data_IF_974007249377
#
_entry.id   IF_974007249377
#
_cell.length_a   1.000
_cell.length_b   1.000
_cell.length_c   1.000
_cell.angle_alpha   90.00
_cell.angle_beta   90.00
_cell.angle_gamma   90.00
#
_symmetry.space_group_name_H-M   'P 1'
#
loop_
_entity.id
_entity.type
_entity.pdbx_description
1 polymer ?
#
# COMPACT_ATOMS: atom_id res chain seq x y z
N UNK A 1 14.22 4.26 12.85
CA UNK A 1 14.32 3.49 11.07
C UNK A 1 12.61 3.43 11.60
N UNK A 2 11.68 3.78 10.94
CA UNK A 2 10.20 2.97 10.65
C UNK A 2 10.43 1.61 10.19
N UNK A 3 10.15 0.54 10.62
CA UNK A 3 10.08 -0.43 10.27
C UNK A 3 8.77 -0.91 9.60
N UNK A 4 9.15 -0.93 8.30
CA UNK A 4 8.12 -1.25 7.44
C UNK A 4 7.99 -2.19 7.39
N UNK A 5 6.12 -2.23 7.54
CA UNK A 5 5.02 -3.54 7.83
C UNK A 5 5.82 -4.74 6.54
N UNK A 6 5.68 -6.12 6.97
CA UNK A 6 5.82 -7.18 6.33
C UNK A 6 4.91 -7.04 5.93
N UNK A 7 4.60 -7.96 4.56
CA UNK A 7 3.36 -8.26 3.74
C UNK A 7 2.60 -9.26 4.63
N UNK A 8 1.39 -8.51 5.04
CA UNK A 8 1.05 -10.18 5.45
C UNK A 8 0.00 -10.73 4.62
N UNK A 9 -0.39 -10.43 3.25
CA UNK A 9 -1.13 -10.90 2.81
C UNK A 9 -1.29 -10.24 1.55
N UNK A 10 -1.09 -11.30 0.48
CA UNK A 10 -1.59 -10.63 -0.82
C UNK A 10 -2.27 -11.33 -1.62
N UNK A 11 -3.35 -10.73 -2.11
CA UNK A 11 -4.84 -11.48 -3.12
C UNK A 11 -4.83 -10.60 -4.13
N UNK A 12 -5.55 -11.91 -4.91
CA UNK A 12 -5.68 -11.04 -6.29
C UNK A 12 -6.43 -11.00 -7.00
N UNK A 13 -7.52 -9.86 -6.80
CA UNK A 13 -8.91 -9.40 -6.88
C UNK A 13 -9.39 -8.42 -7.94
N UNK A 14 -10.20 -8.54 -9.19
CA UNK A 14 -10.32 -8.03 -10.28
C UNK A 14 -9.08 -7.81 -11.46
N UNK A 15 -9.22 -6.79 -11.00
CA UNK A 15 -7.93 -6.27 -12.21
C UNK A 15 -6.39 -6.07 -11.35
N UNK A 16 -6.59 -5.83 -10.15
CA UNK A 16 -5.20 -5.75 -8.80
C UNK A 16 -4.89 -7.25 -8.74
N UNK A 17 -3.91 -6.58 -7.79
CA UNK A 17 -3.16 -7.40 -6.76
C UNK A 17 -2.99 -6.79 -5.35
N UNK A 18 -4.11 -6.94 -4.39
CA UNK A 18 -4.30 -6.12 -3.43
C UNK A 18 -3.13 -6.78 -2.37
N UNK A 19 -1.91 -6.32 -2.13
CA UNK A 19 -0.91 -6.54 -1.36
C UNK A 19 -1.13 -5.68 0.19
N UNK A 20 -1.53 -6.65 1.36
CA UNK A 20 -2.18 -5.92 2.25
C UNK A 20 -0.66 -5.92 3.62
N UNK A 21 -0.26 -4.86 3.73
CA UNK A 21 0.79 -4.72 5.02
C UNK A 21 0.11 -4.42 6.34
N UNK A 22 -1.17 -3.96 6.64
CA UNK A 22 -1.95 -3.57 7.81
C UNK A 22 -3.28 -3.91 7.97
N UNK A 23 -3.87 -4.45 8.92
CA UNK A 23 -5.36 -4.54 9.08
C UNK A 23 -6.07 -3.02 8.90
N UNK A 24 -6.88 -2.93 7.68
CA UNK A 24 -7.80 -1.96 7.39
C UNK A 24 -8.66 -1.55 8.93
N UNK A 25 -8.96 -2.66 9.51
CA UNK A 25 -10.15 -2.91 10.59
C UNK A 25 -9.81 -1.85 11.91
N UNK A 26 -8.15 -1.37 11.88
CA UNK A 26 -7.75 -0.88 13.10
C UNK A 26 -8.08 0.63 12.70
N UNK A 27 -8.29 1.02 11.62
CA UNK A 27 -8.10 2.72 11.48
C UNK A 27 -9.96 2.81 11.12
N UNK A 28 -9.78 4.32 12.00
CA UNK A 28 -11.00 4.57 11.71
C UNK A 28 -11.51 5.47 10.77
N UNK A 29 -10.33 5.95 9.86
CA UNK A 29 -10.52 6.80 8.27
C UNK A 29 -9.34 5.84 7.50
N UNK A 30 -10.39 5.42 6.52
CA UNK A 30 -9.17 5.23 5.26
C UNK A 30 -9.49 5.34 4.10
N UNK A 31 -8.39 6.01 2.89
CA UNK A 31 -8.65 7.14 1.81
C UNK A 31 -7.24 6.08 1.11
N UNK A 32 -7.39 6.06 -0.13
CA UNK A 32 -6.47 6.75 -1.49
C UNK A 32 -5.67 8.20 -1.16
N UNK A 33 -4.63 8.27 -1.12
CA UNK A 33 -4.51 10.05 -0.55
C UNK A 33 -3.66 9.92 -2.04
N UNK A 34 -3.52 11.24 -3.16
CA UNK A 34 -2.97 11.66 -3.96
C UNK A 34 -1.00 11.72 -3.77
N UNK A 35 -1.09 11.75 -2.48
CA UNK A 35 0.63 11.89 -1.80
C UNK A 35 1.22 10.63 -2.50
N UNK A 36 0.11 10.21 -2.51
CA UNK A 36 1.27 8.37 -1.81
C UNK A 36 0.89 7.83 -3.67
N UNK A 37 0.66 8.39 -4.45
CA UNK A 37 0.09 8.03 -6.11
C UNK A 37 1.12 8.34 -6.76
N UNK A 38 1.88 9.38 -6.10
CA UNK A 38 2.86 10.03 -6.92
C UNK A 38 4.07 8.87 -6.86
N UNK A 39 4.61 8.47 -5.52
CA UNK A 39 5.69 7.34 -5.30
C UNK A 39 5.05 5.84 -5.86
N UNK A 40 3.86 5.68 -5.79
CA UNK A 40 3.21 4.40 -6.47
C UNK A 40 3.74 4.21 -7.90
N UNK A 41 3.24 5.21 -8.73
CA UNK A 41 3.76 5.01 -10.09
C UNK A 41 4.79 5.26 -10.43
N UNK A 42 5.98 5.69 -9.49
CA UNK A 42 7.45 5.38 -9.72
C UNK A 42 7.82 4.33 -9.72
N UNK A 43 6.99 3.68 -9.10
CA UNK A 43 7.27 2.09 -8.93
C UNK A 43 6.55 1.57 -9.86
N UNK A 44 5.51 1.27 -9.97
CA UNK A 44 4.44 0.38 -10.91
C UNK A 44 3.25 1.56 -11.20
N UNK A 45 3.28 1.75 -12.34
CA UNK A 45 2.20 2.49 -13.32
C UNK A 45 0.76 2.11 -13.00
N UNK A 46 0.14 3.20 -12.38
CA UNK A 46 -1.50 2.49 -12.24
C UNK A 46 -1.55 1.63 -11.44
N UNK A 47 -0.78 1.96 -10.05
CA UNK A 47 -0.83 1.23 -8.93
C UNK A 47 -1.54 2.69 -7.83
N UNK A 48 -2.37 1.79 -7.16
CA UNK A 48 -2.73 2.61 -5.81
C UNK A 48 -2.32 2.45 -4.45
N UNK A 49 -2.15 3.31 -3.86
CA UNK A 49 -2.02 2.96 -2.19
C UNK A 49 -3.45 3.15 -1.19
N UNK A 50 -3.61 2.49 -0.39
CA UNK A 50 -4.92 2.70 0.48
C UNK A 50 -4.45 3.02 1.67
N UNK A 51 -4.56 4.00 2.34
CA UNK A 51 -3.48 4.43 3.57
C UNK A 51 -4.82 4.85 4.68
N UNK A 52 -4.55 4.26 6.04
CA UNK A 52 -5.41 4.77 7.05
C UNK A 52 -5.11 5.47 8.13
N UNK A 53 -5.74 6.23 8.69
CA UNK A 53 -5.64 7.13 10.00
C UNK A 53 -6.04 6.55 11.23
N UNK A 54 -5.49 6.20 12.13
CA UNK A 54 -5.82 6.03 13.46
C UNK A 54 -6.94 7.48 13.76
N UNK A 55 -7.71 7.34 15.03
CA UNK A 55 -8.29 8.21 16.32
C UNK A 55 -7.29 8.64 17.27
N UNK A 56 -7.31 9.90 16.46
CA UNK A 56 -5.93 10.85 17.55
C UNK A 56 -5.17 10.89 16.75
N UNK A 57 -4.51 10.48 16.01
CA UNK A 57 -3.41 10.26 15.20
C UNK A 57 -3.36 11.43 14.15
N UNK A 58 -1.91 12.20 13.78
CA UNK A 58 -2.74 12.90 12.32
C UNK A 58 -1.66 12.06 11.51
N UNK A 59 -0.97 11.09 11.54
CA UNK A 59 0.11 10.48 10.23
C UNK A 59 -1.40 9.61 9.68
N UNK A 60 -0.77 9.58 8.58
CA UNK A 60 -1.55 8.26 7.62
C UNK A 60 -0.60 7.08 7.81
N UNK A 61 -0.84 5.90 7.72
CA UNK A 61 -0.25 4.67 7.68
C UNK A 61 -0.78 3.98 6.07
N UNK A 62 0.40 3.26 5.40
CA UNK A 62 -0.10 2.25 4.62
C UNK A 62 -0.76 1.41 4.87
N UNK A 63 -1.84 0.97 4.85
CA UNK A 63 -2.74 -0.80 5.03
C UNK A 63 -2.50 -1.53 4.18
N UNK A 64 -2.47 -1.22 2.39
CA UNK A 64 -2.87 -1.95 1.51
C UNK A 64 -2.43 -1.18 0.10
N UNK A 65 -1.38 -1.89 -0.53
CA UNK A 65 -1.24 -1.50 -2.20
C UNK A 65 -1.92 -2.44 -3.00
N UNK A 66 -2.30 -1.77 -4.01
CA UNK A 66 -3.13 -2.13 -5.13
C UNK A 66 -2.47 -1.97 -6.07
N UNK A 67 -1.81 -3.58 -7.21
CA UNK A 67 -0.43 -3.40 -7.73
C UNK A 67 -1.56 -4.19 -9.27
N UNK A 68 -1.48 -3.49 -10.72
CA UNK A 68 -2.16 -4.34 -11.81
C UNK A 68 -1.45 -5.90 -11.63
N UNK A 69 -2.39 -6.41 -12.02
CA UNK A 69 -2.69 -8.24 -12.24
C UNK A 69 -1.44 -8.52 -13.01
N UNK A 70 -1.41 -7.79 -14.35
CA UNK A 70 -0.22 -7.95 -15.00
C UNK A 70 0.85 -8.03 -14.65
N UNK A 71 1.69 -7.24 -13.37
CA UNK A 71 2.67 -7.78 -13.14
C UNK A 71 3.17 -9.05 -12.25
N UNK A 72 2.27 -9.44 -12.05
CA UNK A 72 2.38 -10.92 -10.90
C UNK A 72 2.07 -10.78 -9.52
N UNK A 73 1.77 -11.99 -8.71
CA UNK A 73 1.91 -11.56 -7.28
C UNK A 73 3.71 -11.68 -6.88
N UNK A 74 4.45 -12.25 -7.63
CA UNK A 74 5.79 -12.23 -6.88
C UNK A 74 6.67 -10.45 -6.81
N UNK A 75 6.12 -9.58 -7.84
CA UNK A 75 6.55 -8.61 -8.64
C UNK A 75 5.76 -7.43 -7.84
N UNK A 76 4.62 -7.76 -7.19
CA UNK A 76 3.49 -6.79 -6.55
C UNK A 76 4.09 -6.84 -5.40
N UNK A 77 4.36 -7.54 -4.51
CA UNK A 77 5.47 -7.94 -3.30
C UNK A 77 6.31 -7.57 -3.22
N UNK A 78 7.14 -7.40 -4.12
CA UNK A 78 8.54 -6.28 -4.27
C UNK A 78 8.07 -5.11 -4.66
N UNK A 79 7.42 -4.28 -5.75
CA UNK A 79 6.91 -3.47 -5.65
C UNK A 79 6.16 -2.54 -4.78
N UNK A 80 5.12 -3.13 -4.06
CA UNK A 80 4.26 -3.11 -2.86
C UNK A 80 5.55 -2.43 -1.61
N UNK A 81 6.23 -3.17 -1.17
CA UNK A 81 7.51 -2.94 -0.67
C UNK A 81 8.21 -1.84 -0.15
N UNK A 82 8.38 -1.59 -1.95
CA UNK A 82 9.61 -0.56 -2.74
C UNK A 82 8.66 0.81 -2.14
N UNK A 83 7.35 0.81 -2.55
CA UNK A 83 6.30 2.01 -2.06
C UNK A 83 6.09 2.25 -0.94
N UNK A 84 6.08 1.31 -0.27
CA UNK A 84 5.63 1.70 1.49
C UNK A 84 7.62 2.48 2.27
N UNK A 85 8.20 1.73 1.56
CA UNK A 85 9.52 2.33 1.49
C UNK A 85 9.51 3.70 1.56
N UNK A 86 9.70 4.31 0.12
CA UNK A 86 9.62 5.52 -0.13
C UNK A 86 8.52 6.00 0.30
N UNK A 87 7.58 5.56 1.04
CA UNK A 87 6.55 6.38 1.28
C UNK A 87 7.01 6.67 2.89
N UNK A 88 7.75 5.99 3.49
CA UNK A 88 7.64 5.97 5.21
C UNK A 88 9.22 6.49 5.49
N UNK A 89 9.89 6.84 4.59
CA UNK A 89 11.42 7.10 4.31
C UNK A 89 11.65 8.85 4.31
#
# INVERSE_FOLDING_TARGET
>A
MAEIPDVEMVDTEDEYIHVRFRDPDRYDDIRTPDWADNPAESVSEGSEVRTGKLEGEDDWEVTSVLIKKSVGEEKAREQAREIVEKIES
#
